data_IF_764631177512
#
_entry.id   IF_764631177512
#
_cell.length_a   1.000
_cell.length_b   1.000
_cell.length_c   1.000
_cell.angle_alpha   90.00
_cell.angle_beta   90.00
_cell.angle_gamma   90.00
#
_symmetry.space_group_name_H-M   'P 1'
#
loop_
_entity.id
_entity.type
_entity.pdbx_description
1 polymer ?
#
# COMPACT_ATOMS: atom_id res chain seq x y z
N UNK A 1 28.09 -36.46 -16.00
CA UNK A 1 27.91 -35.29 -16.08
C UNK A 1 26.48 -34.93 -17.25
N UNK A 2 25.73 -35.66 -17.99
CA UNK A 2 24.70 -35.02 -19.20
C UNK A 2 23.50 -34.77 -18.50
N UNK A 3 22.85 -35.90 -17.74
CA UNK A 3 21.62 -36.33 -16.66
C UNK A 3 21.80 -34.64 -15.95
N UNK A 4 22.78 -34.20 -15.06
CA UNK A 4 22.53 -32.98 -14.73
C UNK A 4 22.98 -31.77 -15.41
N UNK A 5 23.23 -31.88 -16.54
CA UNK A 5 22.99 -30.64 -17.96
C UNK A 5 20.97 -30.59 -18.20
N UNK A 6 20.99 -31.94 -18.16
CA UNK A 6 19.29 -31.99 -19.18
C UNK A 6 18.30 -31.75 -17.60
N UNK A 7 18.77 -32.01 -16.45
CA UNK A 7 17.64 -31.48 -15.18
C UNK A 7 17.79 -29.70 -15.05
N UNK A 8 19.19 -29.41 -15.37
CA UNK A 8 19.16 -27.97 -15.21
C UNK A 8 18.29 -27.14 -16.11
N UNK A 9 18.04 -28.03 -17.14
CA UNK A 9 16.98 -27.31 -17.74
C UNK A 9 14.95 -27.61 -17.61
N UNK A 10 14.90 -28.00 -16.76
CA UNK A 10 13.83 -29.08 -15.95
C UNK A 10 13.54 -28.75 -14.65
N UNK A 11 14.42 -27.43 -14.27
CA UNK A 11 13.91 -26.95 -12.91
C UNK A 11 12.16 -26.53 -12.14
N UNK A 12 11.27 -27.18 -13.53
CA UNK A 12 10.03 -26.71 -13.21
C UNK A 12 9.15 -27.65 -12.79
N UNK A 13 10.13 -29.12 -12.73
CA UNK A 13 8.86 -30.48 -11.83
C UNK A 13 10.51 -30.67 -11.39
N UNK A 14 9.86 -31.37 -10.05
CA UNK A 14 10.96 -32.51 -9.01
C UNK A 14 10.87 -34.16 -9.73
N UNK A 15 12.44 -34.34 -9.78
CA UNK A 15 12.36 -35.99 -10.57
C UNK A 15 11.85 -36.82 -9.13
N UNK A 16 11.24 -36.20 -8.27
CA UNK A 16 11.11 -37.07 -6.42
C UNK A 16 9.80 -37.19 -6.25
N UNK A 17 9.38 -37.50 -6.26
CA UNK A 17 7.83 -38.61 -6.24
C UNK A 17 7.08 -37.82 -4.89
N UNK A 18 6.04 -36.65 -5.04
CA UNK A 18 5.28 -35.88 -4.76
C UNK A 18 5.48 -35.19 -3.16
N UNK A 19 5.69 -36.61 -2.20
CA UNK A 19 6.32 -36.80 -0.97
C UNK A 19 7.27 -36.49 -0.52
N UNK A 20 8.41 -36.55 -1.65
CA UNK A 20 9.90 -35.88 -1.10
C UNK A 20 10.31 -35.26 -2.60
N UNK A 21 9.09 -34.28 -2.96
CA UNK A 21 10.08 -32.62 -3.46
C UNK A 21 10.55 -31.82 -2.94
N UNK A 22 10.37 -32.29 -2.07
CA UNK A 22 10.98 -31.16 -0.85
C UNK A 22 13.01 -31.50 -0.66
N UNK A 23 13.13 -32.70 -0.67
CA UNK A 23 14.29 -33.36 -0.70
C UNK A 23 15.18 -32.80 -1.88
N UNK A 24 14.36 -32.56 -2.94
CA UNK A 24 14.73 -32.11 -4.39
C UNK A 24 15.23 -30.67 -4.29
N UNK A 25 16.84 -30.12 -4.27
CA UNK A 25 17.36 -29.01 -4.15
C UNK A 25 17.54 -27.68 -4.96
N UNK A 26 16.97 -28.43 -6.58
CA UNK A 26 16.88 -27.72 -7.69
C UNK A 26 15.20 -27.55 -8.04
N UNK A 27 14.37 -28.66 -7.39
CA UNK A 27 13.37 -27.48 -7.51
C UNK A 27 12.61 -27.11 -6.34
N UNK A 28 12.80 -26.97 -4.90
CA UNK A 28 12.58 -26.18 -3.97
C UNK A 28 13.38 -24.89 -4.22
N UNK A 29 14.95 -24.44 -5.00
CA UNK A 29 15.44 -23.45 -5.49
C UNK A 29 14.22 -22.63 -6.66
N UNK A 30 13.65 -23.54 -7.36
CA UNK A 30 12.71 -23.23 -8.74
C UNK A 30 11.32 -22.42 -7.68
N UNK A 31 10.84 -23.02 -6.80
CA UNK A 31 9.81 -23.02 -5.93
C UNK A 31 10.08 -21.18 -5.33
N UNK A 32 11.34 -21.18 -4.37
CA UNK A 32 12.10 -20.02 -3.93
C UNK A 32 11.88 -18.91 -4.62
N UNK A 33 12.48 -19.22 -6.08
CA UNK A 33 12.72 -18.14 -6.93
C UNK A 33 11.05 -17.97 -7.87
N UNK A 34 10.24 -18.76 -7.96
CA UNK A 34 9.15 -18.25 -8.34
C UNK A 34 7.88 -17.45 -7.17
N UNK A 35 8.15 -17.71 -6.03
CA UNK A 35 7.66 -16.89 -4.57
C UNK A 35 8.67 -15.76 -4.62
N UNK A 36 9.52 -15.19 -4.73
CA UNK A 36 10.29 -14.39 -5.06
C UNK A 36 9.62 -13.47 -6.03
N UNK A 37 9.88 -13.97 -6.85
CA UNK A 37 8.93 -13.16 -8.47
C UNK A 37 7.96 -12.74 -8.15
N UNK A 38 7.05 -13.44 -7.69
CA UNK A 38 5.92 -13.20 -7.39
C UNK A 38 5.61 -12.27 -6.49
N UNK A 39 6.35 -12.09 -5.47
CA UNK A 39 6.26 -10.87 -4.03
C UNK A 39 6.87 -9.56 -5.03
N UNK A 40 7.96 -9.48 -5.33
CA UNK A 40 8.94 -8.48 -5.79
C UNK A 40 8.29 -7.66 -7.42
N UNK A 41 7.66 -8.43 -8.11
CA UNK A 41 7.30 -8.23 -9.62
C UNK A 41 5.73 -8.71 -9.59
N UNK A 42 5.01 -8.13 -8.63
CA UNK A 42 3.65 -8.46 -8.51
C UNK A 42 2.77 -7.41 -9.76
N UNK A 43 2.16 -7.74 -10.71
CA UNK A 43 1.92 -6.59 -12.09
C UNK A 43 0.62 -5.77 -11.42
N UNK A 44 -0.20 -6.25 -10.43
CA UNK A 44 -1.18 -5.88 -9.95
C UNK A 44 -0.63 -4.38 -9.54
N UNK A 45 0.56 -4.77 -7.96
CA UNK A 45 1.16 -3.58 -7.24
C UNK A 45 2.09 -2.96 -8.22
N UNK A 46 2.43 -3.23 -9.16
CA UNK A 46 3.27 -2.48 -10.48
C UNK A 46 2.69 -1.02 -11.01
N UNK A 47 1.57 -1.82 -11.28
CA UNK A 47 0.27 -0.93 -12.00
C UNK A 47 -0.67 0.07 -11.42
N UNK A 48 -0.97 -0.43 -9.83
CA UNK A 48 -1.25 0.30 -8.62
C UNK A 48 -0.17 1.58 -8.61
N UNK A 49 1.09 1.62 -8.48
CA UNK A 49 2.10 2.50 -8.36
C UNK A 49 2.32 3.54 -9.35
N UNK A 50 2.11 2.61 -10.37
CA UNK A 50 2.24 3.34 -11.64
C UNK A 50 1.09 4.25 -12.06
N UNK A 51 -0.21 4.13 -11.70
CA UNK A 51 -1.72 4.82 -11.65
C UNK A 51 -1.16 5.80 -10.29
N UNK A 52 -0.91 5.47 -9.24
CA UNK A 52 -0.76 6.73 -8.28
C UNK A 52 0.51 7.36 -8.63
N UNK A 53 1.25 7.49 -8.83
CA UNK A 53 2.94 8.40 -9.56
C UNK A 53 1.79 8.64 -11.04
N UNK A 54 1.43 8.32 -11.73
CA UNK A 54 0.79 9.53 -12.83
C UNK A 54 -0.22 10.00 -12.24
N UNK A 55 -1.00 9.82 -11.39
CA UNK A 55 -1.77 10.65 -10.92
C UNK A 55 -1.09 11.90 -10.21
N UNK A 56 -0.22 11.83 -9.56
CA UNK A 56 0.63 12.64 -8.71
C UNK A 56 1.13 13.22 -9.53
N UNK A 57 1.89 12.96 -10.85
CA UNK A 57 2.70 13.86 -11.74
C UNK A 57 1.02 14.86 -12.74
N UNK A 58 0.44 14.10 -13.00
CA UNK A 58 -1.20 14.97 -14.13
C UNK A 58 -1.44 15.76 -13.18
N UNK A 59 -1.59 15.54 -11.81
CA UNK A 59 -1.99 17.00 -10.46
C UNK A 59 -0.48 18.08 -10.78
N UNK A 60 0.73 17.87 -10.71
CA UNK A 60 1.56 18.69 -10.35
C UNK A 60 1.82 19.21 -12.10
N UNK A 61 1.84 18.62 -13.41
CA UNK A 61 1.96 19.04 -14.50
C UNK A 61 0.78 20.21 -14.67
N UNK A 62 -0.60 19.46 -14.24
CA UNK A 62 -1.81 20.34 -14.10
C UNK A 62 -1.47 21.57 -13.39
N UNK A 63 -1.00 21.77 -12.28
CA UNK A 63 -1.08 22.39 -11.62
C UNK A 63 -0.37 23.79 -11.88
N UNK A 64 1.45 23.07 -12.98
CA UNK A 64 2.27 23.96 -13.08
C UNK A 64 1.70 24.89 -14.90
N UNK A 65 0.88 24.08 -15.66
CA UNK A 65 0.05 24.70 -16.81
C UNK A 65 -1.07 25.80 -15.75
N UNK A 66 -1.55 25.49 -14.88
CA UNK A 66 -2.52 25.90 -13.95
C UNK A 66 -1.97 27.15 -13.43
N UNK A 67 -0.23 27.18 -13.26
CA UNK A 67 0.35 28.24 -12.36
C UNK A 67 0.96 29.24 -13.60
N UNK A 68 1.23 28.77 -14.81
CA UNK A 68 1.70 30.15 -15.94
C UNK A 68 -0.06 30.66 -16.76
N UNK A 69 -1.33 29.80 -16.38
CA UNK A 69 -2.27 30.38 -16.70
C UNK A 69 -2.92 31.32 -15.57
N UNK A 70 -2.56 31.04 -14.34
CA UNK A 70 -3.07 31.56 -12.96
C UNK A 70 -2.21 32.84 -13.05
N UNK A 71 -0.71 32.68 -13.56
CA UNK A 71 -0.17 34.14 -12.85
C UNK A 71 -0.70 35.65 -13.23
N UNK A 72 -1.81 34.93 -14.10
CA UNK A 72 -2.49 36.65 -14.81
C UNK A 72 -3.95 36.25 -14.15
N UNK A 73 -3.97 35.40 -13.15
CA UNK A 73 -5.48 35.66 -12.75
C UNK A 73 -5.14 35.46 -10.84
N UNK A 74 -3.94 34.87 -10.22
CA UNK A 74 -3.81 34.91 -8.96
C UNK A 74 -2.65 36.08 -8.34
N UNK A 75 -3.50 37.34 -8.68
CA UNK A 75 -3.39 38.18 -7.72
C UNK A 75 -4.43 38.43 -6.83
N UNK A 76 -5.87 38.01 -7.42
CA UNK A 76 -6.72 37.91 -6.49
C UNK A 76 -7.48 36.52 -5.41
N UNK A 77 -7.02 35.50 -5.04
CA UNK A 77 -7.56 35.11 -4.33
C UNK A 77 -6.96 33.34 -4.51
N UNK A 78 -6.68 33.08 -3.09
CA UNK A 78 -6.00 32.28 -2.05
C UNK A 78 -5.87 30.97 -2.56
N UNK A 79 -4.39 30.86 -2.36
CA UNK A 79 -4.17 29.04 -2.21
C UNK A 79 -4.82 28.38 -1.66
N UNK A 80 -5.70 27.59 -1.59
CA UNK A 80 -6.15 26.65 -0.70
C UNK A 80 -6.85 25.64 -1.56
N UNK A 81 -6.64 24.56 -2.29
CA UNK A 81 -7.99 23.20 -2.36
C UNK A 81 -9.36 24.14 -1.63
N UNK A 82 -10.28 24.08 -2.53
CA UNK A 82 -11.34 24.35 -2.09
C UNK A 82 -12.19 23.50 -1.73
N UNK A 83 -12.25 23.35 -0.45
CA UNK A 83 -13.04 22.48 0.59
C UNK A 83 -13.95 21.32 0.05
N UNK A 84 -14.86 22.06 -0.49
CA UNK A 84 -16.10 21.80 -1.63
C UNK A 84 -15.59 20.40 -2.18
N UNK A 85 -14.65 20.48 -3.32
CA UNK A 85 -13.93 19.58 -4.08
C UNK A 85 -13.59 18.46 -2.97
N UNK A 86 -12.78 18.56 -1.85
CA UNK A 86 -12.48 17.50 -1.18
C UNK A 86 -13.74 16.82 -0.87
N UNK A 87 -14.83 17.08 -0.50
CA UNK A 87 -15.90 16.69 0.41
C UNK A 87 -16.65 15.85 -1.20
N UNK A 88 -16.69 16.53 -2.24
CA UNK A 88 -17.38 15.81 -3.47
C UNK A 88 -16.31 14.37 -3.39
N UNK A 89 -14.81 14.27 -3.64
CA UNK A 89 -14.26 13.53 -3.63
C UNK A 89 -14.68 12.01 -2.65
N UNK A 90 -14.29 12.61 -1.25
CA UNK A 90 -15.23 11.95 -0.34
C UNK A 90 -16.33 10.93 -0.43
N UNK A 91 -17.43 11.89 -0.44
CA UNK A 91 -18.50 10.96 -1.22
C UNK A 91 -18.64 10.54 -1.95
N UNK A 92 -18.35 10.19 -3.68
CA UNK A 92 -17.81 9.81 -4.25
C UNK A 92 -16.97 8.15 -3.80
N UNK A 93 -16.31 8.33 -2.94
CA UNK A 93 -15.36 7.01 -2.56
C UNK A 93 -16.24 6.42 -1.32
N UNK A 94 -17.33 7.38 -0.84
CA UNK A 94 -18.35 6.69 -0.17
C UNK A 94 -19.12 5.96 -0.73
N UNK A 95 -19.77 6.00 -1.67
CA UNK A 95 -20.38 5.65 -2.78
C UNK A 95 -19.95 4.60 -3.16
N UNK A 96 -18.62 4.46 -4.16
CA UNK A 96 -18.22 3.29 -4.48
C UNK A 96 -17.69 2.26 -3.42
N UNK A 97 -17.71 2.81 -2.10
CA UNK A 97 -17.12 1.84 -1.13
C UNK A 97 -18.48 0.86 -0.55
N UNK A 98 -19.78 1.25 -1.37
CA UNK A 98 -21.24 1.06 -0.39
C UNK A 98 -20.69 0.13 -2.10
N UNK A 99 -21.19 0.53 -2.66
CA UNK A 99 -21.61 -0.55 -3.98
C UNK A 99 -20.41 -1.68 -4.17
N UNK A 100 -18.98 -1.81 -4.19
CA UNK A 100 -18.32 -2.27 -3.67
C UNK A 100 -18.85 -3.68 -2.86
N UNK A 101 -19.29 -3.38 -1.10
CA UNK A 101 -19.12 -3.94 -0.30
C UNK A 101 -20.55 -4.27 -0.39
N UNK A 102 -21.88 -4.07 -1.11
CA UNK A 102 -22.70 -4.55 -1.05
C UNK A 102 -22.96 -5.67 -2.22
N UNK A 103 -22.15 -5.46 -3.32
CA UNK A 103 -21.85 -7.14 -4.06
C UNK A 103 -21.05 -7.95 -3.95
N UNK A 104 -20.29 -7.48 -2.84
CA UNK A 104 -18.48 -8.54 -2.11
C UNK A 104 -19.15 -8.25 -0.76
N UNK A 105 -20.40 -9.08 0.32
CA UNK A 105 -20.71 -9.54 1.11
C UNK A 105 -19.81 -10.44 2.71
N UNK A 106 -18.48 -11.05 1.52
CA UNK A 106 -17.38 -11.47 2.21
C UNK A 106 -16.54 -10.54 2.61
N UNK A 107 -16.16 -9.63 2.32
CA UNK A 107 -15.29 -8.59 2.46
C UNK A 107 -15.30 -8.04 3.68
N UNK A 108 -17.12 -7.46 3.95
CA UNK A 108 -17.69 -6.62 5.08
C UNK A 108 -17.09 -7.10 6.36
N UNK A 109 -16.89 -8.46 6.43
CA UNK A 109 -16.35 -8.87 7.84
C UNK A 109 -15.42 -8.72 7.68
N UNK A 110 -13.85 -8.76 6.57
CA UNK A 110 -12.83 -8.35 6.93
C UNK A 110 -12.35 -7.23 7.22
N UNK A 111 -13.02 -5.81 6.77
CA UNK A 111 -13.19 -4.72 7.03
C UNK A 111 -13.92 -4.04 8.15
N UNK A 112 -14.21 -4.75 8.62
CA UNK A 112 -15.25 -4.63 10.17
C UNK A 112 -13.93 -5.06 10.95
N UNK A 113 -13.26 -6.11 11.03
CA UNK A 113 -12.07 -6.66 11.77
C UNK A 113 -10.86 -5.29 11.77
N UNK A 114 -10.44 -5.32 10.57
CA UNK A 114 -9.87 -4.47 10.51
C UNK A 114 -9.75 -2.88 11.01
N UNK A 115 -10.98 -2.44 10.84
CA UNK A 115 -11.40 -0.86 11.15
C UNK A 115 -11.70 -1.38 13.17
N UNK A 116 -11.77 -2.42 13.93
CA UNK A 116 -11.46 -2.76 14.94
C UNK A 116 -10.56 -2.67 15.91
N UNK A 117 -9.69 -3.15 15.23
CA UNK A 117 -8.27 -3.65 15.19
C UNK A 117 -7.51 -1.68 15.30
N UNK A 118 -7.78 -1.59 13.81
CA UNK A 118 -7.21 0.34 14.00
C UNK A 118 -7.92 1.19 15.36
N UNK A 119 -9.02 0.79 15.15
CA UNK A 119 -9.60 1.69 16.31
C UNK A 119 -8.65 1.23 17.78
N UNK A 120 -8.80 0.02 18.36
CA UNK A 120 -7.86 -0.06 19.12
C UNK A 120 -6.46 0.75 19.02
N UNK A 121 -5.51 0.09 18.53
CA UNK A 121 -4.28 0.49 18.53
C UNK A 121 -4.17 1.96 18.63
N UNK A 122 -5.42 2.85 17.81
CA UNK A 122 -5.26 4.29 17.72
C UNK A 122 -5.81 4.52 19.24
N UNK A 123 -6.93 3.90 19.89
CA UNK A 123 -7.13 3.82 21.02
C UNK A 123 -5.46 3.50 22.00
N UNK A 124 -5.16 2.72 21.83
CA UNK A 124 -3.82 2.44 22.51
C UNK A 124 -2.50 3.24 22.09
N UNK A 125 -2.54 3.57 21.22
CA UNK A 125 -1.64 5.03 21.25
C UNK A 125 -2.15 6.71 21.29
N UNK A 126 -3.23 6.78 21.79
CA UNK A 126 -3.65 7.86 22.34
C UNK A 126 -2.94 7.64 24.09
N UNK A 127 -3.86 6.23 24.66
CA UNK A 127 -3.38 5.64 26.08
C UNK A 127 -1.41 6.31 25.94
N UNK A 128 -0.81 5.33 25.08
CA UNK A 128 0.71 5.81 25.26
C UNK A 128 1.08 7.32 25.35
N UNK A 129 0.23 7.92 24.65
CA UNK A 129 0.59 9.72 24.23
C UNK A 129 0.13 10.34 25.55
N UNK A 130 -0.57 9.68 26.34
CA UNK A 130 -1.43 10.47 27.69
C UNK A 130 -0.21 10.47 28.86
N UNK A 131 0.07 9.21 28.57
CA UNK A 131 1.40 8.33 29.76
C UNK A 131 2.62 9.44 29.58
N UNK A 132 2.86 9.82 28.08
CA UNK A 132 4.06 10.76 28.31
C UNK A 132 3.73 12.06 28.40
N UNK A 133 2.54 12.45 28.05
CA UNK A 133 2.13 14.32 28.66
C UNK A 133 2.19 13.91 30.10
N UNK A 134 2.34 12.52 31.08
CA UNK A 134 2.44 13.25 32.68
C UNK A 134 3.62 12.64 33.07
N UNK A 135 4.98 13.17 31.86
CA UNK A 135 6.23 13.02 32.94
C UNK A 135 6.53 14.67 32.58
N UNK A 136 6.49 15.15 33.36
CA UNK A 136 7.02 17.08 33.32
C UNK A 136 8.23 16.84 34.16
N UNK A 137 9.28 16.81 32.98
CA UNK A 137 10.39 17.09 33.38
C UNK A 137 11.21 18.02 34.77
N UNK A 138 11.17 17.84 35.83
CA UNK A 138 11.71 18.88 36.20
C UNK A 138 13.22 19.55 35.76
N UNK A 139 13.00 20.62 35.37
CA UNK A 139 13.96 21.34 34.91
C UNK A 139 14.71 21.91 36.32
N UNK A 140 15.64 20.95 36.97
CA UNK A 140 16.58 21.21 37.46
C UNK A 140 17.35 22.60 37.30
N UNK A 141 17.03 23.65 37.60
CA UNK A 141 18.04 24.91 37.70
C UNK A 141 19.03 24.81 38.38
N UNK A 142 20.40 24.23 37.93
CA UNK A 142 21.55 24.04 38.20
C UNK A 142 22.43 25.86 38.53
N UNK A 143 22.09 26.77 39.68
CA UNK A 143 22.89 27.70 39.16
C UNK A 143 24.41 27.34 40.27
#
# INVERSE_FOLDING_TARGET
>A
MILGIIFFQRLQHSSLPRYYEKFDPGYMAYIGYILLEHFHANPVVQCFIRLLTDQYRNKFSRDEDVYLENSVAELVEKGSIPAEKLRRCRNINRWHLYVMLSQNVSLQKYRYHRLKKTTQLSVSGMLFNIQSSNYVIPINNVS
#
